data_IF_499711840141
#
_entry.id   IF_499711840141
#
_cell.length_a   1.000
_cell.length_b   1.000
_cell.length_c   1.000
_cell.angle_alpha   90.00
_cell.angle_beta   90.00
_cell.angle_gamma   90.00
#
_symmetry.space_group_name_H-M   'P 1'
#
loop_
_entity.id
_entity.type
_entity.pdbx_description
1 polymer ?
#
# COMPACT_ATOMS: atom_id res chain seq x y z
N UNK A 1 28.30 -52.28 30.94
CA UNK A 1 27.73 -52.98 30.06
C UNK A 1 26.38 -52.49 30.10
N UNK A 2 26.09 -51.82 28.67
CA UNK A 2 25.08 -50.95 28.34
C UNK A 2 25.15 -49.36 29.02
N UNK A 3 25.71 -48.04 28.58
CA UNK A 3 24.97 -47.57 27.17
C UNK A 3 23.35 -47.05 27.41
N UNK A 4 23.89 -45.37 27.59
CA UNK A 4 22.54 -44.91 27.05
C UNK A 4 23.71 -43.22 26.59
N UNK A 5 23.84 -43.21 25.81
CA UNK A 5 23.33 -42.59 24.13
C UNK A 5 22.53 -41.37 24.60
N UNK A 6 23.51 -40.12 24.36
CA UNK A 6 22.72 -38.84 23.85
C UNK A 6 20.91 -38.68 23.47
N UNK A 7 21.29 -37.55 24.27
CA UNK A 7 20.02 -36.60 23.87
C UNK A 7 20.34 -35.38 23.75
N UNK A 8 20.89 -34.77 22.65
CA UNK A 8 21.20 -33.21 22.08
C UNK A 8 19.55 -32.98 21.16
N UNK A 9 18.80 -32.73 22.36
CA UNK A 9 17.17 -32.10 21.05
C UNK A 9 18.05 -31.04 20.36
N UNK A 10 17.74 -31.03 18.87
CA UNK A 10 17.76 -29.88 18.24
C UNK A 10 16.77 -28.39 19.05
N UNK A 11 17.14 -27.49 19.47
CA UNK A 11 16.48 -26.28 19.24
C UNK A 11 16.35 -25.28 18.00
N UNK A 12 15.60 -26.01 17.27
CA UNK A 12 15.33 -25.88 16.07
C UNK A 12 14.61 -24.32 16.02
N UNK A 13 15.40 -22.97 15.56
CA UNK A 13 15.48 -21.87 14.91
C UNK A 13 13.83 -21.47 14.54
N UNK A 14 13.34 -20.81 15.27
CA UNK A 14 12.17 -20.07 15.08
C UNK A 14 12.67 -18.98 13.89
N UNK A 15 12.70 -19.36 12.89
CA UNK A 15 13.22 -18.49 11.56
C UNK A 15 11.94 -17.61 11.81
N UNK A 16 11.85 -16.37 11.71
CA UNK A 16 10.41 -15.53 10.81
C UNK A 16 10.37 -16.32 9.57
N UNK A 17 9.49 -16.77 9.90
CA UNK A 17 8.61 -16.79 7.66
C UNK A 17 8.76 -15.13 7.78
N UNK A 18 9.71 -14.89 6.33
CA UNK A 18 9.79 -13.84 5.75
C UNK A 18 8.72 -13.83 4.80
N UNK A 19 6.72 -13.52 5.42
CA UNK A 19 6.17 -13.51 4.46
C UNK A 19 5.99 -12.99 3.30
N UNK A 20 6.53 -13.31 2.07
CA UNK A 20 6.82 -12.48 0.90
C UNK A 20 5.33 -11.93 0.65
N UNK A 21 4.20 -11.02 1.13
CA UNK A 21 3.31 -10.45 0.73
C UNK A 21 3.63 -9.67 -1.05
N UNK A 22 2.61 -9.80 -1.91
CA UNK A 22 2.95 -9.84 -2.81
C UNK A 22 2.73 -8.21 -2.40
N UNK A 23 4.10 -7.33 -3.01
CA UNK A 23 4.41 -5.64 -3.04
C UNK A 23 3.41 -4.93 -4.15
N UNK A 24 2.52 -4.12 -3.74
CA UNK A 24 1.42 -3.49 -4.43
C UNK A 24 1.75 -2.08 -4.69
N UNK A 25 2.14 -1.25 -5.53
CA UNK A 25 2.77 -0.01 -5.89
C UNK A 25 2.18 0.69 -7.01
N UNK A 26 2.11 2.05 -6.59
CA UNK A 26 2.46 2.85 -7.42
C UNK A 26 3.69 3.40 -7.55
N UNK A 27 4.53 3.71 -8.79
CA UNK A 27 5.53 4.39 -9.25
C UNK A 27 5.91 5.27 -10.10
N UNK A 28 6.03 6.65 -10.04
CA UNK A 28 6.40 8.04 -10.74
C UNK A 28 7.37 7.89 -11.11
N UNK A 29 7.82 8.48 -12.53
CA UNK A 29 8.84 8.83 -13.25
C UNK A 29 10.14 9.53 -12.23
N UNK A 30 9.47 10.38 -11.52
CA UNK A 30 9.76 11.67 -10.78
C UNK A 30 9.00 12.52 -9.17
N UNK A 31 9.34 12.45 -8.87
CA UNK A 31 8.49 12.80 -7.08
C UNK A 31 8.63 14.15 -7.25
N UNK A 32 9.67 15.16 -7.27
CA UNK A 32 9.70 16.93 -7.91
C UNK A 32 10.22 17.11 -9.20
N UNK A 33 8.79 17.67 -9.11
CA UNK A 33 8.85 18.64 -10.68
C UNK A 33 9.78 20.32 -10.67
N UNK A 34 9.68 20.90 -11.57
CA UNK A 34 10.09 22.66 -11.80
C UNK A 34 9.68 22.42 -13.17
N UNK A 35 8.69 23.07 -13.55
CA UNK A 35 8.27 23.92 -14.69
C UNK A 35 7.00 24.39 -14.71
N UNK A 36 6.39 25.01 -16.10
CA UNK A 36 4.89 25.41 -16.10
C UNK A 36 3.93 24.49 -16.09
N UNK A 37 4.37 23.53 -16.80
CA UNK A 37 3.38 22.22 -17.17
C UNK A 37 3.98 20.79 -17.39
N UNK A 38 5.15 20.37 -16.37
CA UNK A 38 5.59 19.40 -16.75
C UNK A 38 4.66 18.11 -16.09
N UNK A 39 5.16 16.87 -17.03
CA UNK A 39 4.57 15.79 -16.85
C UNK A 39 5.04 14.71 -16.04
N UNK A 40 3.91 13.73 -15.47
CA UNK A 40 4.54 12.77 -14.79
C UNK A 40 3.90 11.51 -15.49
N UNK A 41 4.81 9.99 -15.62
CA UNK A 41 4.11 9.00 -15.71
C UNK A 41 4.75 8.20 -14.80
N UNK A 42 3.26 7.06 -14.34
CA UNK A 42 3.59 6.55 -13.38
C UNK A 42 3.06 4.99 -13.35
N UNK A 43 3.91 4.29 -13.41
CA UNK A 43 4.03 2.57 -13.55
C UNK A 43 3.21 2.18 -12.08
N UNK A 44 2.15 1.35 -12.19
CA UNK A 44 1.41 0.73 -11.52
C UNK A 44 1.22 -1.17 -11.19
N UNK A 45 1.85 -1.44 -10.59
CA UNK A 45 2.14 -2.32 -10.48
C UNK A 45 1.74 -3.59 -9.14
N UNK A 46 1.58 -4.97 -9.43
CA UNK A 46 1.51 -6.14 -7.95
C UNK A 46 3.37 -6.72 -8.54
N UNK A 47 3.72 -6.79 -7.30
CA UNK A 47 5.03 -7.50 -7.30
C UNK A 47 5.30 -8.79 -7.09
N UNK A 48 6.80 -9.71 -7.02
CA UNK A 48 7.34 -10.80 -5.74
C UNK A 48 8.93 -9.82 -5.54
N UNK A 49 9.27 -9.12 -6.45
CA UNK A 49 10.52 -8.21 -6.16
C UNK A 49 9.78 -6.30 -5.87
N UNK A 50 10.32 -5.90 -5.09
CA UNK A 50 10.00 -4.19 -5.26
C UNK A 50 10.41 -3.77 -6.34
N UNK A 51 9.27 -3.07 -6.70
CA UNK A 51 9.39 -2.56 -8.05
C UNK A 51 9.84 -2.97 -9.51
N UNK A 52 9.63 -4.10 -9.48
CA UNK A 52 10.10 -5.27 -10.29
C UNK A 52 8.14 -5.47 -11.27
N UNK A 53 8.60 -5.79 -12.62
CA UNK A 53 7.37 -6.01 -13.48
C UNK A 53 7.36 -7.68 -13.44
N UNK A 54 6.88 -8.54 -12.74
CA UNK A 54 6.97 -9.54 -12.46
C UNK A 54 5.73 -10.53 -12.06
N UNK A 55 4.59 -10.28 -11.57
CA UNK A 55 3.38 -10.65 -11.21
C UNK A 55 2.20 -10.27 -11.99
N UNK A 56 1.28 -9.05 -11.47
CA UNK A 56 0.27 -8.91 -12.13
C UNK A 56 0.26 -7.25 -11.90
N UNK A 57 -0.86 -6.55 -13.17
CA UNK A 57 -0.90 -5.43 -13.28
C UNK A 57 -1.36 -4.62 -12.22
N UNK A 58 -1.49 -3.45 -11.18
CA UNK A 58 -2.09 -3.12 -10.31
C UNK A 58 -2.98 -2.39 -11.20
N UNK A 59 -4.40 -3.17 -11.55
CA UNK A 59 -5.64 -2.04 -12.18
C UNK A 59 -5.42 -1.09 -11.66
N UNK A 60 -6.19 0.24 -12.66
CA UNK A 60 -6.65 1.49 -12.13
C UNK A 60 -7.88 1.79 -12.30
N UNK A 61 -8.97 0.58 -12.00
CA UNK A 61 -10.15 0.83 -11.34
C UNK A 61 -9.76 1.47 -9.99
N UNK A 62 -10.73 3.08 -9.58
CA UNK A 62 -10.59 3.24 -8.19
C UNK A 62 -8.82 4.13 -8.14
N UNK A 63 -8.53 4.78 -9.53
CA UNK A 63 -7.47 5.51 -9.53
C UNK A 63 -8.10 6.74 -9.07
N UNK A 64 -7.89 7.77 -8.10
CA UNK A 64 -8.10 8.94 -7.63
C UNK A 64 -7.10 9.72 -7.67
N UNK A 65 -7.05 11.19 -8.32
CA UNK A 65 -5.76 11.86 -8.29
C UNK A 65 -6.21 13.48 -7.39
N UNK A 66 -5.86 13.81 -6.84
CA UNK A 66 -6.21 14.89 -6.13
C UNK A 66 -4.98 16.11 -6.38
N UNK A 67 -5.38 17.23 -7.05
CA UNK A 67 -4.98 18.54 -7.20
C UNK A 67 -4.03 19.51 -6.55
N UNK A 68 -3.47 20.01 -6.03
CA UNK A 68 -3.03 20.85 -5.49
C UNK A 68 -3.75 22.15 -4.68
N UNK A 69 -5.13 22.06 -5.42
CA UNK A 69 -6.44 23.12 -4.72
C UNK A 69 -7.49 21.83 -4.44
N UNK A 70 -7.19 20.97 -4.14
CA UNK A 70 -8.23 20.12 -3.57
C UNK A 70 -9.39 19.29 -4.63
N UNK A 71 -9.37 19.83 -6.35
CA UNK A 71 -9.84 18.76 -6.69
C UNK A 71 -9.63 17.80 -7.09
N UNK A 72 -10.04 17.09 -7.82
CA UNK A 72 -9.88 15.67 -9.08
C UNK A 72 -9.69 15.86 -9.91
N UNK A 73 -8.78 15.33 -10.47
CA UNK A 73 -8.44 15.26 -12.09
C UNK A 73 -7.81 14.43 -12.49
N UNK A 74 -8.16 14.03 -13.76
CA UNK A 74 -7.84 12.49 -14.42
C UNK A 74 -6.57 12.31 -14.82
N UNK A 75 -6.05 11.21 -14.98
CA UNK A 75 -5.21 10.11 -15.72
C UNK A 75 -5.16 10.40 -17.00
N UNK A 76 -4.51 10.64 -18.16
CA UNK A 76 -4.01 10.78 -19.31
C UNK A 76 -3.88 9.70 -20.06
N UNK A 77 -3.53 8.90 -20.91
CA UNK A 77 -2.54 7.83 -21.92
C UNK A 77 -2.78 6.55 -20.70
N UNK A 78 -4.02 6.05 -19.78
CA UNK A 78 -4.04 4.75 -19.13
C UNK A 78 -4.05 3.50 -19.97
N UNK A 79 -3.16 2.72 -20.02
CA UNK A 79 -2.94 1.90 -20.16
C UNK A 79 -2.55 0.50 -19.34
N UNK A 80 -2.98 -0.58 -19.68
CA UNK A 80 -3.29 -2.10 -19.45
C UNK A 80 -2.32 -3.11 -20.00
N UNK A 81 -1.09 -3.48 -19.27
CA UNK A 81 -0.28 -4.24 -20.25
C UNK A 81 -0.39 -5.67 -19.35
N UNK A 82 0.41 -6.76 -19.81
CA UNK A 82 0.16 -7.93 -18.90
C UNK A 82 0.90 -8.30 -17.50
N UNK A 83 1.89 -7.18 -17.27
CA UNK A 83 2.31 -6.62 -15.82
C UNK A 83 2.16 -5.52 -15.08
N UNK A 84 2.32 -4.53 -15.59
CA UNK A 84 1.64 -3.51 -15.50
C UNK A 84 0.89 -2.57 -15.95
N UNK A 85 0.38 -1.38 -15.11
CA UNK A 85 -0.46 -0.31 -15.81
C UNK A 85 0.32 0.70 -15.70
N UNK A 86 0.15 1.36 -16.91
CA UNK A 86 0.79 3.07 -16.87
C UNK A 86 -0.33 4.07 -17.04
N UNK A 87 0.21 5.26 -16.86
CA UNK A 87 -0.55 6.22 -17.32
C UNK A 87 0.45 7.67 -16.79
N UNK A 88 0.03 8.93 -17.68
CA UNK A 88 0.50 9.99 -17.64
C UNK A 88 -0.52 10.97 -17.15
N UNK A 89 -0.05 12.33 -16.33
CA UNK A 89 -0.45 13.22 -15.26
C UNK A 89 0.02 14.22 -15.91
N UNK A 90 -0.27 15.27 -16.80
CA UNK A 90 0.28 16.60 -17.05
C UNK A 90 0.11 17.44 -15.32
N UNK A 91 1.15 17.86 -14.96
CA UNK A 91 0.80 19.22 -13.71
C UNK A 91 0.77 20.26 -13.89
N UNK A 92 -0.41 20.73 -14.08
CA UNK A 92 -0.85 22.09 -14.77
C UNK A 92 -1.46 23.11 -13.63
N UNK A 93 -1.12 22.81 -12.37
CA UNK A 93 -1.10 23.48 -11.18
C UNK A 93 0.39 22.81 -10.61
N UNK A 94 0.98 24.15 -9.63
CA UNK A 94 2.05 24.42 -8.66
C UNK A 94 1.28 23.22 -7.65
N UNK A 95 2.29 22.75 -6.72
CA UNK A 95 2.01 22.09 -5.59
C UNK A 95 1.95 20.56 -5.85
N UNK A 96 1.27 20.31 -4.65
CA UNK A 96 1.79 18.72 -4.15
C UNK A 96 0.19 17.62 -4.35
N UNK A 97 0.02 17.07 -5.98
CA UNK A 97 -0.69 16.14 -6.07
C UNK A 97 -0.53 14.48 -4.96
N UNK A 98 -2.05 13.76 -4.68
CA UNK A 98 -1.92 12.98 -3.75
C UNK A 98 -2.62 11.92 -5.27
N UNK A 99 -1.39 11.00 -5.55
CA UNK A 99 -2.18 9.83 -6.36
C UNK A 99 -2.37 8.23 -6.13
N UNK A 100 -3.69 7.74 -5.66
CA UNK A 100 -4.22 6.98 -5.10
C UNK A 100 -4.99 5.71 -6.06
N UNK A 101 -4.97 4.54 -5.79
CA UNK A 101 -5.74 3.57 -6.49
C UNK A 101 -6.37 3.20 -4.88
N UNK A 102 -7.99 3.07 -4.96
CA UNK A 102 -8.30 2.96 -3.88
C UNK A 102 -9.11 1.56 -4.38
N UNK A 103 -8.70 0.12 -3.57
CA UNK A 103 -10.17 -0.88 -3.69
C UNK A 103 -10.65 -0.91 -2.37
N UNK A 104 -12.16 -0.79 -2.86
CA UNK A 104 -13.51 -1.02 -2.11
C UNK A 104 -14.24 -2.30 -2.69
N UNK A 105 -14.29 -3.32 -1.82
CA UNK A 105 -15.09 -4.80 -2.35
C UNK A 105 -15.37 -5.84 -1.41
N UNK A 106 -15.50 -6.62 -1.59
CA UNK A 106 -15.70 -8.21 -0.57
C UNK A 106 -14.39 -9.37 -1.43
N UNK A 107 -14.07 -10.14 -0.13
CA UNK A 107 -13.55 -11.35 -0.42
C UNK A 107 -14.30 -12.59 0.37
N UNK A 108 -15.02 -12.94 -0.14
CA UNK A 108 -15.58 -14.71 0.06
C UNK A 108 -15.02 -15.94 -0.23
N UNK A 109 -15.18 -16.64 1.14
CA UNK A 109 -14.92 -18.02 0.75
C UNK A 109 -16.09 -18.81 1.16
N UNK A 110 -16.46 -19.96 0.14
CA UNK A 110 -17.71 -20.26 0.45
C UNK A 110 -17.52 -22.02 0.14
N UNK A 111 -18.59 -22.74 0.16
CA UNK A 111 -19.04 -24.38 -0.50
C UNK A 111 -20.12 -24.06 -1.30
N UNK A 112 -19.80 -24.68 -2.50
CA UNK A 112 -20.63 -24.56 -3.24
C UNK A 112 -20.21 -26.38 -4.28
N UNK A 113 -21.63 -26.87 -4.23
CA UNK A 113 -21.31 -28.21 -4.82
C UNK A 113 -20.28 -29.22 -4.48
N UNK A 114 -20.06 -29.28 -3.19
CA UNK A 114 -19.29 -29.58 -1.89
C UNK A 114 -17.78 -29.47 -2.22
N UNK A 115 -17.52 -28.39 -3.15
CA UNK A 115 -16.47 -27.42 -3.17
C UNK A 115 -16.18 -26.60 -2.76
N UNK A 116 -14.84 -26.27 -1.99
CA UNK A 116 -14.63 -24.90 -1.29
C UNK A 116 -13.76 -24.01 -2.58
N UNK A 117 -15.09 -22.24 -2.74
CA UNK A 117 -14.76 -21.52 -3.49
C UNK A 117 -13.92 -20.41 -2.85
N UNK A 118 -13.49 -19.80 -3.82
CA UNK A 118 -12.88 -18.10 -3.20
C UNK A 118 -13.85 -17.13 -4.01
N UNK A 119 -14.11 -15.98 -3.71
CA UNK A 119 -15.07 -14.99 -4.55
C UNK A 119 -13.99 -13.44 -4.31
N UNK A 120 -13.80 -12.86 -5.09
CA UNK A 120 -13.72 -11.18 -5.36
C UNK A 120 -14.13 -10.32 -6.09
N UNK A 121 -14.75 -9.09 -5.37
CA UNK A 121 -15.71 -8.43 -6.34
C UNK A 121 -15.91 -7.15 -5.30
N UNK A 122 -17.26 -6.17 -5.82
CA UNK A 122 -18.19 -5.42 -5.30
C UNK A 122 -18.76 -5.41 -4.77
N UNK A 123 -19.40 -4.66 -3.33
CA UNK A 123 -20.33 -5.10 -2.62
C UNK A 123 -21.54 -5.49 -3.31
N UNK A 124 -22.04 -4.79 -4.50
CA UNK A 124 -22.94 -4.91 -5.15
C UNK A 124 -22.61 -6.56 -5.96
N UNK A 125 -22.01 -6.89 -6.35
CA UNK A 125 -21.95 -8.19 -7.46
C UNK A 125 -21.80 -9.22 -6.13
N UNK A 126 -21.47 -9.12 -4.63
CA UNK A 126 -21.40 -10.03 -3.89
C UNK A 126 -23.01 -10.89 -3.70
N UNK A 127 -23.84 -10.24 -3.53
CA UNK A 127 -25.50 -10.74 -3.76
C UNK A 127 -26.00 -11.53 -4.65
N UNK A 128 -25.51 -11.19 -5.96
CA UNK A 128 -25.67 -12.33 -7.04
C UNK A 128 -24.74 -13.64 -7.35
N UNK A 129 -23.50 -13.08 -7.18
CA UNK A 129 -22.15 -14.04 -8.08
C UNK A 129 -22.36 -14.86 -6.57
N UNK A 130 -22.35 -15.06 -5.30
CA UNK A 130 -22.69 -16.53 -4.61
C UNK A 130 -24.11 -17.07 -4.96
N UNK A 131 -23.63 -18.71 -4.72
CA UNK A 131 -25.01 -19.25 -5.29
C UNK A 131 -26.17 -19.43 -4.36
N UNK A 132 -26.97 -19.57 -4.41
CA UNK A 132 -27.94 -19.04 -2.93
C UNK A 132 -27.80 -20.52 -2.11
N UNK A 133 -27.62 -21.76 -2.71
CA UNK A 133 -27.02 -22.65 -2.01
C UNK A 133 -26.13 -22.90 -1.23
N UNK A 134 -24.87 -22.16 -1.46
CA UNK A 134 -24.02 -22.10 -0.85
C UNK A 134 -23.93 -22.24 0.50
N UNK A 135 -22.91 -23.01 1.20
CA UNK A 135 -22.77 -22.83 2.59
C UNK A 135 -21.70 -22.51 3.33
N UNK A 136 -21.23 -22.65 3.88
CA UNK A 136 -19.81 -22.23 4.74
C UNK A 136 -19.12 -20.80 4.39
N UNK A 137 -20.40 -19.68 4.11
CA UNK A 137 -20.21 -18.66 3.45
C UNK A 137 -19.59 -17.73 4.18
N UNK A 138 -18.02 -17.28 4.15
CA UNK A 138 -17.53 -16.07 5.19
C UNK A 138 -16.84 -15.12 4.47
N UNK A 139 -17.38 -14.22 4.63
CA UNK A 139 -17.76 -12.42 3.60
C UNK A 139 -16.69 -11.72 4.52
N UNK A 140 -15.49 -11.30 3.87
CA UNK A 140 -14.56 -10.51 4.28
C UNK A 140 -14.67 -8.92 3.62
N UNK A 141 -14.94 -7.67 4.30
CA UNK A 141 -14.89 -6.44 3.37
C UNK A 141 -13.57 -6.01 3.12
N UNK A 142 -13.04 -5.91 2.10
CA UNK A 142 -11.59 -5.37 1.76
C UNK A 142 -11.40 -3.43 1.44
N UNK A 143 -11.07 -2.89 1.41
CA UNK A 143 -10.50 -1.68 1.80
C UNK A 143 -8.60 -1.29 1.51
N UNK A 144 -8.63 -0.90 0.48
CA UNK A 144 -7.21 -0.31 0.64
C UNK A 144 -6.77 0.27 0.04
N UNK A 145 -5.53 1.10 -0.03
CA UNK A 145 -4.97 2.55 -0.58
C UNK A 145 -3.31 1.87 -0.88
N UNK A 146 -3.36 1.98 -2.09
CA UNK A 146 -1.84 2.43 -2.61
C UNK A 146 -1.85 3.75 -3.48
N UNK A 147 -0.67 4.68 -2.93
CA UNK A 147 -0.61 6.13 -3.04
C UNK A 147 0.68 6.17 -3.47
N UNK A 148 1.03 7.37 -3.96
CA UNK A 148 2.43 8.27 -4.02
C UNK A 148 1.49 9.80 -4.19
N UNK A 149 2.79 10.69 -4.14
CA UNK A 149 2.92 11.97 -4.01
C UNK A 149 3.96 12.75 -5.01
N UNK A 150 3.45 13.19 -5.46
CA UNK A 150 4.43 14.50 -6.80
C UNK A 150 4.18 15.78 -6.55
N UNK A 151 5.87 16.65 -6.69
CA UNK A 151 5.07 18.22 -6.32
C UNK A 151 5.84 18.65 -7.58
N UNK A 152 4.95 19.71 -7.97
CA UNK A 152 5.13 20.65 -9.06
C UNK A 152 5.37 22.04 -8.38
N UNK A 153 7.16 22.39 -8.20
CA UNK A 153 7.20 23.81 -7.68
C UNK A 153 7.00 23.41 -5.94
N UNK A 154 6.61 24.56 -5.28
CA UNK A 154 6.62 24.54 -3.68
C UNK A 154 5.47 23.56 -3.67
N UNK A 155 5.45 23.07 -2.26
CA UNK A 155 4.88 21.88 -1.99
C UNK A 155 3.50 22.67 -1.43
N UNK A 156 2.45 21.70 -1.68
CA UNK A 156 0.88 22.10 -0.66
C UNK A 156 0.72 20.98 -0.15
N UNK A 157 -0.74 21.41 0.79
CA UNK A 157 -1.05 20.32 1.97
C UNK A 157 -2.65 20.17 1.42
N UNK A 158 -3.19 21.08 1.02
CA UNK A 158 -4.64 20.57 0.61
C UNK A 158 -5.07 19.09 0.34
N UNK A 159 -4.20 18.73 -0.76
CA UNK A 159 -4.18 17.82 -1.80
C UNK A 159 -4.30 16.19 -0.77
N UNK A 160 -3.26 16.20 0.77
CA UNK A 160 -3.08 15.42 1.81
C UNK A 160 -3.59 15.56 2.54
N UNK A 161 -4.74 16.17 2.44
CA UNK A 161 -5.68 16.05 3.74
C UNK A 161 -6.61 14.48 3.81
N UNK A 162 -7.12 14.07 4.89
CA UNK A 162 -7.16 12.61 4.90
C UNK A 162 -8.86 12.45 4.55
N UNK A 163 -9.22 11.66 3.63
CA UNK A 163 -10.42 11.26 3.43
C UNK A 163 -11.61 10.61 4.32
N UNK A 164 -11.34 10.31 5.73
CA UNK A 164 -11.68 9.80 6.97
C UNK A 164 -11.91 8.39 6.41
N UNK A 165 -11.52 7.59 5.75
CA UNK A 165 -11.87 6.04 5.25
C UNK A 165 -10.59 5.19 5.10
N UNK A 166 -10.76 3.97 6.00
CA UNK A 166 -9.70 3.48 5.72
C UNK A 166 -8.28 3.72 6.11
N UNK A 167 -7.09 2.65 6.04
CA UNK A 167 -5.92 3.18 6.56
C UNK A 167 -4.75 4.55 5.31
N UNK A 168 -5.11 5.65 6.04
CA UNK A 168 -4.07 6.93 5.45
C UNK A 168 -2.91 7.28 6.44
N UNK A 169 -2.26 7.73 5.40
CA UNK A 169 -0.64 8.40 5.46
C UNK A 169 -1.02 9.87 5.70
N UNK A 170 -0.71 10.23 6.88
CA UNK A 170 -0.72 11.91 7.23
C UNK A 170 0.58 12.28 7.00
N UNK A 171 1.27 13.18 6.58
CA UNK A 171 2.84 13.68 6.29
C UNK A 171 2.54 14.69 7.35
N UNK A 172 3.63 14.62 8.50
CA UNK A 172 4.29 15.13 9.66
C UNK A 172 5.56 15.98 9.21
N UNK A 173 6.58 15.40 8.18
CA UNK A 173 7.02 15.85 7.33
C UNK A 173 6.86 15.79 5.58
N UNK A 174 6.90 16.81 4.73
CA UNK A 174 6.30 16.27 3.49
C UNK A 174 6.89 15.43 2.96
N UNK A 175 5.89 14.28 1.71
CA UNK A 175 6.53 13.58 0.99
C UNK A 175 7.72 13.70 0.26
N UNK A 176 7.79 14.26 -0.43
CA UNK A 176 8.48 14.80 -1.83
C UNK A 176 9.85 15.68 -1.04
N UNK A 177 10.06 15.71 0.21
CA UNK A 177 11.30 16.73 0.94
C UNK A 177 11.92 15.97 2.29
N UNK A 178 12.71 14.06 1.47
CA UNK A 178 13.04 13.38 2.26
C UNK A 178 14.42 13.58 1.69
N UNK A 179 15.14 13.50 2.53
CA UNK A 179 16.53 13.14 2.54
C UNK A 179 17.48 11.95 2.93
N UNK A 180 18.25 11.13 2.71
CA UNK A 180 19.31 10.38 3.26
C UNK A 180 19.73 11.11 4.57
N UNK A 181 20.32 10.00 5.45
CA UNK A 181 20.61 11.00 6.75
C UNK A 181 19.59 11.39 7.57
N UNK A 182 18.27 12.23 7.14
CA UNK A 182 17.52 12.86 7.79
C UNK A 182 16.04 11.24 8.53
N UNK A 183 15.90 11.96 9.54
CA UNK A 183 14.38 11.78 10.22
C UNK A 183 13.27 11.87 9.60
N UNK A 184 12.06 11.54 8.78
CA UNK A 184 10.96 12.07 8.06
C UNK A 184 10.00 11.53 9.40
N UNK A 185 8.93 11.84 9.64
CA UNK A 185 8.12 12.01 10.39
C UNK A 185 6.18 11.52 9.69
N UNK A 186 5.67 10.94 10.10
CA UNK A 186 4.29 10.74 9.51
C UNK A 186 3.13 10.10 10.66
N UNK A 187 2.15 9.97 10.54
CA UNK A 187 1.18 9.48 11.59
C UNK A 187 0.12 8.36 10.33
N UNK A 188 0.12 7.82 11.07
CA UNK A 188 -1.26 6.78 10.26
C UNK A 188 -2.55 7.00 10.83
N UNK A 189 -3.38 7.20 10.18
CA UNK A 189 -5.18 7.21 11.00
C UNK A 189 -5.84 6.04 9.78
N UNK A 190 -7.00 5.31 10.99
CA UNK A 190 -7.47 4.57 10.24
C UNK A 190 -9.22 4.79 10.61
N UNK A 191 -9.51 5.62 9.31
CA UNK A 191 -10.93 5.83 9.61
C UNK A 191 -11.08 7.08 9.99
N UNK A 192 -9.95 8.31 9.83
CA UNK A 192 -9.80 9.25 10.28
C UNK A 192 -9.36 9.49 11.66
N UNK A 193 -9.22 8.24 12.71
CA UNK A 193 -8.93 8.32 13.95
C UNK A 193 -6.83 7.61 13.91
N UNK A 194 -6.24 8.02 14.88
CA UNK A 194 -5.03 7.91 14.95
C UNK A 194 -5.13 6.24 15.92
N UNK A 195 -3.99 5.10 15.59
CA UNK A 195 -4.13 4.06 15.76
C UNK A 195 -2.97 3.87 16.14
N UNK A 196 -2.16 3.54 17.96
CA UNK A 196 -1.59 2.96 18.34
C UNK A 196 -0.93 1.49 17.48
N UNK A 197 0.02 1.06 17.96
CA UNK A 197 0.78 -0.26 17.55
C UNK A 197 0.85 -0.72 16.44
N UNK A 198 0.72 -0.23 15.60
CA UNK A 198 0.44 -0.38 13.97
C UNK A 198 2.20 -0.33 13.47
N UNK A 199 2.33 -1.76 13.22
CA UNK A 199 3.19 -2.14 13.16
C UNK A 199 3.04 -1.62 11.32
N UNK A 200 4.45 -0.97 10.84
CA UNK A 200 4.99 -0.61 9.26
C UNK A 200 6.07 -1.57 8.94
N UNK A 201 6.37 -1.90 8.02
CA UNK A 201 7.55 -2.39 7.02
C UNK A 201 7.84 -1.21 6.20
N UNK A 202 9.16 -0.93 5.83
CA UNK A 202 9.23 0.44 5.04
C UNK A 202 10.67 -0.48 4.26
N UNK A 203 10.83 -0.79 3.07
CA UNK A 203 11.74 -1.56 2.58
C UNK A 203 12.54 -0.75 1.17
N UNK A 204 13.31 0.16 1.33
CA UNK A 204 14.21 0.44 -0.10
C UNK A 204 13.82 -0.28 -1.65
N UNK A 205 13.91 0.53 -2.35
CA UNK A 205 13.41 -0.05 -4.00
C UNK A 205 14.93 -1.39 -4.61
N UNK A 206 15.07 -1.82 -5.66
CA UNK A 206 15.96 -2.43 -6.34
C UNK A 206 16.66 -3.57 -5.05
N UNK A 207 15.86 -4.46 -4.25
CA UNK A 207 15.62 -5.31 -3.96
C UNK A 207 16.29 -6.47 -4.39
N UNK A 208 16.21 -6.45 -5.55
CA UNK A 208 16.80 -7.56 -6.79
C UNK A 208 18.00 -8.04 -6.90
N UNK A 209 18.71 -6.57 -6.52
CA UNK A 209 20.20 -6.38 -6.54
C UNK A 209 20.51 -6.48 -5.03
N UNK A 210 19.84 -6.90 -4.06
CA UNK A 210 20.33 -7.19 -2.66
C UNK A 210 20.44 -8.21 -2.74
N UNK A 211 21.04 -9.16 -1.17
CA UNK A 211 21.39 -10.50 -0.80
C UNK A 211 19.95 -10.04 0.39
N UNK A 212 19.68 -9.03 0.93
CA UNK A 212 18.53 -8.75 1.83
C UNK A 212 17.70 -7.79 1.29
N UNK A 213 16.47 -8.12 1.79
CA UNK A 213 15.36 -6.73 1.44
C UNK A 213 16.08 -5.58 2.32
N UNK A 214 16.53 -5.67 3.56
CA UNK A 214 16.95 -4.30 4.03
C UNK A 214 15.58 -3.75 4.82
N UNK A 215 14.44 -4.58 5.32
CA UNK A 215 13.32 -4.12 5.66
C UNK A 215 13.24 -3.53 7.46
N UNK A 216 13.37 -2.24 6.96
CA UNK A 216 13.10 -1.48 8.37
C UNK A 216 11.67 -1.87 9.28
N UNK A 217 11.73 -1.93 10.48
CA UNK A 217 10.32 -2.04 11.07
C UNK A 217 10.46 -0.79 11.80
N UNK A 218 9.24 -0.09 12.01
CA UNK A 218 8.56 1.27 13.05
C UNK A 218 6.87 0.74 13.23
N UNK A 219 6.79 1.43 14.65
CA UNK A 219 5.55 1.33 15.21
C UNK A 219 4.99 2.84 15.35
N UNK A 220 4.03 2.79 15.63
CA UNK A 220 2.95 3.79 15.89
C UNK A 220 2.54 4.06 17.16
N UNK A 221 3.29 5.62 17.76
CA UNK A 221 3.21 5.80 18.73
C UNK A 221 1.67 5.79 19.37
N UNK A 222 1.26 6.58 20.43
CA UNK A 222 0.53 6.91 20.98
C UNK A 222 -0.99 7.63 20.26
N UNK A 223 -0.79 8.63 19.45
CA UNK A 223 -0.84 9.46 18.35
C UNK A 223 -0.76 9.01 17.04
N UNK A 224 -0.35 7.92 16.65
CA UNK A 224 -0.66 6.94 15.92
C UNK A 224 1.08 7.52 14.67
N UNK A 225 1.67 7.98 15.10
CA UNK A 225 2.51 8.73 14.84
C UNK A 225 3.80 7.58 14.90
N UNK A 226 4.90 7.49 13.68
CA UNK A 226 6.35 7.08 13.53
C UNK A 226 6.91 7.93 12.72
N UNK A 227 8.44 7.54 13.16
CA UNK A 227 9.47 8.38 12.79
C UNK A 227 10.18 7.32 11.87
N UNK A 228 10.72 7.53 10.58
CA UNK A 228 11.61 6.94 9.66
C UNK A 228 12.85 7.60 9.28
N UNK A 229 14.00 7.09 9.89
CA UNK A 229 15.55 7.79 9.64
C UNK A 229 15.79 6.84 8.15
N UNK A 230 16.09 7.67 7.04
CA UNK A 230 16.34 7.34 5.61
C UNK A 230 17.58 6.85 5.61
N UNK A 231 18.36 5.75 5.71
CA UNK A 231 19.66 4.76 5.62
C UNK A 231 20.17 5.74 4.48
N UNK A 232 19.82 5.29 3.09
CA UNK A 232 20.44 5.72 1.77
C UNK A 232 18.97 6.41 1.03
N UNK A 233 19.23 7.12 -0.04
CA UNK A 233 18.60 7.70 -0.72
C UNK A 233 17.83 6.50 -2.07
N UNK A 234 17.00 6.78 -2.52
CA UNK A 234 16.82 5.71 -3.69
C UNK A 234 14.50 6.03 -3.00
N UNK A 235 13.88 5.32 -4.33
CA UNK A 235 12.44 4.83 -3.89
C UNK A 235 12.25 3.67 -2.63
N UNK A 236 11.43 4.01 -1.81
CA UNK A 236 10.93 3.56 -0.56
C UNK A 236 9.53 2.83 -1.15
N UNK A 237 9.19 1.80 -0.47
CA UNK A 237 7.85 1.17 -0.45
C UNK A 237 7.83 0.91 1.47
N UNK A 238 6.63 2.02 1.48
CA UNK A 238 5.99 1.28 2.90
C UNK A 238 4.65 0.46 3.09
N UNK A 239 4.60 -0.04 3.66
CA UNK A 239 3.44 -0.75 3.90
C UNK A 239 2.47 -1.24 5.28
N UNK A 240 1.18 -0.69 5.66
CA UNK A 240 0.71 -1.56 7.05
C UNK A 240 -0.66 -2.33 6.94
N UNK A 241 -0.90 -2.45 7.38
CA UNK A 241 -2.46 -3.32 7.43
C UNK A 241 -3.26 -3.13 8.74
N UNK A 242 -4.55 -3.24 8.99
CA UNK A 242 -5.54 -3.46 10.37
C UNK A 242 -7.00 -4.42 9.71
N UNK A 243 -7.62 -5.49 10.66
CA UNK A 243 -8.13 -5.79 10.93
C UNK A 243 -9.82 -5.19 12.10
N UNK A 244 -10.57 -5.16 11.51
CA UNK A 244 -12.07 -5.23 12.21
C UNK A 244 -13.21 -5.44 11.98
N UNK A 245 -14.06 -5.01 12.87
CA UNK A 245 -15.53 -5.93 12.56
C UNK A 245 -16.33 -4.65 12.21
N UNK A 246 -16.13 -3.71 11.92
CA UNK A 246 -16.43 -2.21 11.54
C UNK A 246 -16.76 -1.96 9.89
N UNK A 247 -17.74 -3.41 9.21
CA UNK A 247 -18.22 -3.25 8.07
C UNK A 247 -19.31 -2.30 7.67
N UNK A 248 -19.24 -1.90 6.23
CA UNK A 248 -20.46 -1.37 5.64
C UNK A 248 -21.08 -2.24 5.01
N UNK A 249 -20.37 -3.46 4.84
CA UNK A 249 -21.10 -4.43 3.97
C UNK A 249 -21.80 -5.73 5.12
N UNK A 250 -23.32 -5.61 4.58
CA UNK A 250 -23.95 -6.22 5.73
C UNK A 250 -23.81 -7.64 5.78
N UNK A 251 -23.18 -8.28 5.41
CA UNK A 251 -22.61 -9.79 4.98
C UNK A 251 -21.27 -10.40 5.54
N UNK A 252 -20.87 -9.26 5.23
CA UNK A 252 -19.09 -9.25 6.04
C UNK A 252 -18.98 -9.18 7.38
N UNK A 253 -18.63 -10.56 7.61
CA UNK A 253 -18.01 -10.97 9.31
C UNK A 253 -16.86 -9.74 10.21
N UNK A 254 -15.93 -9.36 9.24
CA UNK A 254 -14.48 -8.58 9.56
C UNK A 254 -14.31 -7.87 7.91
N UNK A 255 -14.06 -7.02 8.55
CA UNK A 255 -13.07 -5.90 7.40
C UNK A 255 -11.56 -5.89 7.29
N UNK A 256 -11.06 -6.04 6.74
CA UNK A 256 -9.32 -5.96 6.21
C UNK A 256 -9.04 -4.57 5.58
N UNK A 257 -8.03 -3.87 5.74
CA UNK A 257 -7.68 -2.81 5.46
C UNK A 257 -6.12 -2.51 5.46
N UNK A 258 -5.26 -2.07 3.85
CA UNK A 258 -4.45 -2.18 3.83
C UNK A 258 -4.40 -0.79 3.23
N UNK A 259 -2.55 -0.25 3.62
CA UNK A 259 -1.92 0.56 2.99
C UNK A 259 -0.82 0.64 2.43
N UNK A 260 -0.29 0.72 1.27
CA UNK A 260 0.98 0.84 0.50
C UNK A 260 0.92 2.12 -0.08
N UNK A 261 2.62 2.60 0.26
CA UNK A 261 2.97 3.93 0.00
C UNK A 261 4.54 3.89 -1.04
N UNK A 262 4.32 4.76 -2.18
CA UNK A 262 6.38 4.37 -2.27
C UNK A 262 6.65 6.13 -2.14
N UNK A 263 7.58 6.29 -1.44
CA UNK A 263 8.30 7.81 -1.24
C UNK A 263 9.47 7.81 -2.35
N UNK A 264 10.14 8.91 -2.51
CA UNK A 264 11.37 8.93 -2.45
C UNK A 264 12.34 10.29 -1.98
N UNK A 265 13.36 9.10 -1.66
CA UNK A 265 15.03 10.15 -0.96
C UNK A 265 15.38 10.24 -1.19
N UNK A 266 16.19 11.82 -1.18
CA UNK A 266 16.98 12.23 -2.49
C UNK A 266 19.01 12.09 -1.27
N UNK A 267 19.40 11.98 -1.72
CA UNK A 267 20.97 12.42 -1.22
C UNK A 267 20.48 14.04 -0.72
N UNK A 268 21.43 14.37 0.05
CA UNK A 268 22.02 15.27 0.61
C UNK A 268 22.93 16.05 -0.10
#
# INVERSE_FOLDING_TARGET
MKRFILSACLLALALPATSFAHKVWLRPSQTVFSGPEPWVTVDAAVSNDLFYFNHFPLRLDGLEIVAPDGNTVEAQNQSVGKYRSVFDLPLTQQGTYRIAVVHRGAFASFESEGQRRRWRGSAEALQTEIPAGATNVRVTESLGRVETFVTNGAPTLESLEPTGEGIELIPLTHPNDLYSGETAKFRFLVNGKPVPEMEISVVRGETRYRNSQDELHVVTDGNGEFSVTWPEPGMYWLQTSAEDKQTKIPEAQSRRMSYAGTLEVLPQ
#
